data_IF_801220051876
#
_entry.id   IF_801220051876
#
_cell.length_a   1.000
_cell.length_b   1.000
_cell.length_c   1.000
_cell.angle_alpha   90.00
_cell.angle_beta   90.00
_cell.angle_gamma   90.00
#
_symmetry.space_group_name_H-M   'P 1'
#
loop_
_entity.id
_entity.type
_entity.pdbx_description
1 polymer ?
#
# COMPACT_ATOMS: atom_id res chain seq x y z
N UNK A 1 -10.69 -1.87 7.62
CA UNK A 1 -10.61 -0.82 7.35
C UNK A 1 -11.52 0.01 7.37
N UNK A 2 -13.06 -0.43 7.36
CA UNK A 2 -14.23 0.59 7.88
C UNK A 2 -14.35 1.31 9.27
N UNK A 3 -13.97 0.51 10.49
CA UNK A 3 -14.28 1.39 11.51
C UNK A 3 -12.90 2.85 11.81
N UNK A 4 -11.96 2.72 11.19
CA UNK A 4 -11.60 3.72 11.16
C UNK A 4 -11.65 4.49 10.37
N UNK A 5 -12.07 4.43 8.89
CA UNK A 5 -12.72 5.47 8.36
C UNK A 5 -13.68 6.14 8.75
N UNK A 6 -14.95 5.23 9.72
CA UNK A 6 -15.24 5.75 10.21
C UNK A 6 -15.26 6.82 11.41
N UNK A 7 -13.80 6.49 11.98
CA UNK A 7 -13.70 7.50 13.45
C UNK A 7 -13.43 8.91 12.69
N UNK A 8 -12.19 8.64 11.21
CA UNK A 8 -11.62 9.76 10.85
C UNK A 8 -12.58 10.34 9.90
N UNK A 9 -14.03 10.85 10.31
CA UNK A 9 -15.28 11.22 9.73
C UNK A 9 -15.20 12.31 10.53
N UNK A 10 -15.42 13.62 9.99
CA UNK A 10 -16.05 14.70 10.58
C UNK A 10 -17.59 14.46 11.13
N UNK A 11 -17.39 14.86 12.69
CA UNK A 11 -18.87 15.10 13.22
C UNK A 11 -18.91 16.46 14.06
N UNK A 12 -19.60 17.00 14.56
CA UNK A 12 -19.50 18.08 15.92
C UNK A 12 -18.72 18.13 16.79
N UNK A 13 -18.82 16.53 17.67
CA UNK A 13 -18.23 16.48 18.33
C UNK A 13 -16.69 15.62 18.71
N UNK A 14 -16.47 15.96 16.79
CA UNK A 14 -15.35 15.68 16.93
C UNK A 14 -13.93 15.75 17.17
N UNK A 15 -13.21 15.78 18.32
CA UNK A 15 -12.23 16.33 18.91
C UNK A 15 -10.77 16.61 17.84
N UNK A 16 -10.67 15.01 17.71
CA UNK A 16 -9.56 14.10 17.00
C UNK A 16 -8.78 15.16 16.04
N UNK A 17 -9.90 15.74 14.73
CA UNK A 17 -9.37 16.80 13.64
C UNK A 17 -8.96 18.32 14.10
N UNK A 18 -9.04 18.70 15.66
CA UNK A 18 -8.77 19.89 15.67
C UNK A 18 -7.02 19.38 16.67
N UNK A 19 -5.98 18.51 16.38
CA UNK A 19 -5.25 18.25 17.06
C UNK A 19 -3.85 18.54 16.44
N UNK A 20 -3.93 18.65 14.87
CA UNK A 20 -2.90 19.26 14.60
C UNK A 20 -2.05 18.42 13.95
N UNK A 21 -0.73 18.20 14.54
CA UNK A 21 0.29 17.42 14.45
C UNK A 21 0.05 15.84 15.48
N UNK A 22 -0.93 16.15 16.34
CA UNK A 22 -0.96 14.46 17.47
C UNK A 22 -1.99 14.05 16.28
N UNK A 23 -3.02 14.70 15.48
CA UNK A 23 -3.81 14.29 14.33
C UNK A 23 -2.70 13.36 13.02
N UNK A 24 -2.14 13.90 12.88
CA UNK A 24 -1.62 13.07 11.78
C UNK A 24 -0.87 11.90 12.39
N UNK A 25 0.06 12.18 13.46
CA UNK A 25 0.82 10.75 13.79
C UNK A 25 -0.71 9.65 14.25
N UNK A 26 -1.62 10.11 15.01
CA UNK A 26 -2.99 9.01 15.29
C UNK A 26 -3.04 8.55 13.92
N UNK A 27 -3.20 9.40 12.46
CA UNK A 27 -3.59 8.78 11.41
C UNK A 27 -2.51 7.58 10.92
N UNK A 28 -1.05 7.56 11.23
CA UNK A 28 -0.02 7.04 10.89
C UNK A 28 -0.37 5.96 11.56
N UNK A 29 0.18 5.99 13.16
CA UNK A 29 -0.15 5.32 13.90
C UNK A 29 -1.42 4.19 13.80
N UNK A 30 -2.33 4.48 13.23
CA UNK A 30 -3.67 3.45 12.94
C UNK A 30 -3.72 2.81 11.78
N UNK A 31 -2.73 3.53 10.89
CA UNK A 31 -2.24 2.90 9.42
C UNK A 31 -1.35 1.55 9.59
N UNK A 32 -0.38 1.71 10.20
CA UNK A 32 0.72 0.73 10.67
C UNK A 32 -0.42 -0.56 11.59
N UNK A 33 -1.13 -0.35 12.68
CA UNK A 33 -2.16 -1.27 13.38
C UNK A 33 -2.42 -2.01 11.88
N UNK A 34 -3.13 -1.61 11.45
CA UNK A 34 -3.97 -2.04 9.85
C UNK A 34 -3.48 -3.44 9.25
N UNK A 35 -2.09 -2.17 9.04
CA UNK A 35 -1.14 -3.40 7.94
C UNK A 35 -0.69 -4.31 8.97
N UNK A 36 -0.19 -4.47 10.36
CA UNK A 36 0.44 -5.13 10.96
C UNK A 36 -1.08 -6.67 11.26
N UNK A 37 -2.34 -6.03 11.56
CA UNK A 37 -3.07 -6.64 11.52
C UNK A 37 -3.24 -7.65 10.33
N UNK A 38 -3.26 -7.06 9.27
CA UNK A 38 -2.88 -7.63 7.93
C UNK A 38 -1.85 -8.71 7.67
N UNK A 39 -0.41 -8.35 7.99
CA UNK A 39 0.25 -9.10 7.84
C UNK A 39 0.06 -10.53 9.32
N UNK A 40 -0.16 -10.46 10.24
CA UNK A 40 -0.18 -10.96 11.16
C UNK A 40 -1.38 -12.32 10.38
N UNK A 41 -2.33 -11.79 10.15
CA UNK A 41 -3.64 -12.72 9.17
C UNK A 41 -2.70 -13.44 8.33
N UNK A 42 -2.29 -12.53 7.35
CA UNK A 42 -1.61 -13.52 6.57
C UNK A 42 -0.85 -14.39 7.03
N UNK A 43 -0.08 -14.12 8.21
CA UNK A 43 1.42 -15.56 8.46
C UNK A 43 0.47 -16.29 8.87
N UNK A 44 -0.98 -16.09 9.71
CA UNK A 44 -1.55 -16.95 10.63
C UNK A 44 -2.27 -17.87 9.73
N UNK A 45 -2.90 -17.21 8.40
CA UNK A 45 -3.71 -18.13 7.47
C UNK A 45 -3.48 -18.30 6.21
N UNK A 46 -1.85 -18.70 6.13
CA UNK A 46 -1.13 -19.00 5.10
C UNK A 46 -1.52 -20.52 4.46
N UNK A 47 -2.32 -21.47 5.42
CA UNK A 47 -2.48 -23.11 5.17
C UNK A 47 -3.52 -23.09 3.85
N UNK A 48 -5.01 -21.91 4.52
CA UNK A 48 -5.78 -21.87 3.93
C UNK A 48 -5.97 -20.57 2.56
N UNK A 49 -5.13 -20.00 2.33
CA UNK A 49 -4.42 -19.28 1.23
C UNK A 49 -3.38 -20.29 0.55
N UNK A 50 -4.39 -21.24 -0.43
CA UNK A 50 -3.60 -21.68 -1.41
C UNK A 50 -2.34 -22.01 -1.77
N UNK A 51 -1.36 -21.90 -0.76
CA UNK A 51 0.04 -22.05 -0.88
C UNK A 51 0.43 -22.96 -1.93
N UNK A 52 -0.28 -23.84 -1.95
CA UNK A 52 -0.05 -25.16 -3.25
C UNK A 52 -0.12 -24.51 -4.43
N UNK A 53 -0.80 -23.20 -5.20
CA UNK A 53 -1.26 -22.37 -6.58
C UNK A 53 0.56 -21.68 -6.52
N UNK A 54 0.88 -21.39 -5.28
CA UNK A 54 2.06 -20.30 -5.32
C UNK A 54 3.20 -21.05 -5.14
N UNK A 55 3.59 -22.28 -4.35
CA UNK A 55 5.02 -22.77 -3.95
C UNK A 55 5.08 -23.41 -5.50
N UNK A 56 4.41 -24.05 -6.53
CA UNK A 56 4.86 -24.65 -7.78
C UNK A 56 5.23 -23.07 -8.78
N UNK A 57 4.49 -22.65 -8.87
CA UNK A 57 4.65 -21.20 -10.35
C UNK A 57 5.97 -20.59 -9.78
N UNK A 58 6.03 -20.10 -8.35
CA UNK A 58 6.75 -19.31 -7.89
C UNK A 58 8.30 -19.13 -7.60
N UNK A 59 7.92 -20.67 -6.54
CA UNK A 59 9.25 -21.56 -6.10
C UNK A 59 9.94 -21.91 -7.69
N UNK A 60 9.52 -22.25 -8.77
CA UNK A 60 10.19 -22.68 -10.23
C UNK A 60 10.91 -21.61 -10.92
N UNK A 61 10.06 -20.27 -10.42
CA UNK A 61 10.45 -19.07 -11.15
C UNK A 61 12.23 -18.59 -10.33
N UNK A 62 11.98 -18.63 -9.24
CA UNK A 62 13.28 -18.50 -8.16
C UNK A 62 14.11 -19.20 -8.28
N UNK A 63 13.74 -20.31 -8.78
CA UNK A 63 15.50 -21.79 -8.68
C UNK A 63 15.98 -21.48 -9.82
N UNK A 64 15.18 -20.66 -11.23
CA UNK A 64 15.93 -20.40 -11.88
C UNK A 64 16.79 -19.40 -12.07
N UNK A 65 16.29 -18.42 -11.41
CA UNK A 65 17.11 -17.09 -10.79
C UNK A 65 18.36 -17.79 -9.93
N UNK A 66 18.07 -18.89 -8.92
CA UNK A 66 19.23 -19.24 -8.13
C UNK A 66 20.70 -20.31 -8.57
N UNK A 67 20.13 -20.94 -9.67
CA UNK A 67 21.22 -21.56 -10.55
C UNK A 67 22.17 -20.83 -11.26
N UNK A 68 22.03 -19.81 -11.33
CA UNK A 68 22.82 -19.03 -12.45
C UNK A 68 24.33 -18.50 -11.52
N UNK A 69 24.01 -18.07 -10.14
CA UNK A 69 25.21 -17.86 -9.14
C UNK A 69 25.92 -18.35 -7.82
N UNK A 70 24.93 -19.58 -7.50
CA UNK A 70 25.67 -20.44 -6.10
C UNK A 70 26.11 -22.11 -6.91
N UNK A 71 26.69 -22.28 -7.52
CA UNK A 71 27.24 -23.64 -7.75
C UNK A 71 28.19 -23.65 -6.39
N UNK A 72 28.22 -23.10 -5.33
CA UNK A 72 29.11 -23.62 -4.41
C UNK A 72 28.68 -23.21 -2.89
N UNK A 73 27.67 -23.27 -2.92
CA UNK A 73 27.52 -23.19 -1.19
C UNK A 73 26.64 -24.48 -0.95
N UNK A 74 26.97 -25.82 -0.07
CA UNK A 74 26.35 -26.85 0.10
C UNK A 74 25.49 -26.64 1.04
N UNK A 75 24.45 -27.13 1.08
CA UNK A 75 23.34 -27.47 2.29
C UNK A 75 23.27 -27.11 3.53
N UNK A 76 23.47 -25.72 3.97
CA UNK A 76 23.45 -25.27 5.07
C UNK A 76 22.75 -24.03 5.09
N UNK A 77 21.52 -23.69 4.40
CA UNK A 77 20.55 -22.58 4.44
C UNK A 77 18.93 -22.99 5.32
N UNK A 78 18.87 -23.96 5.57
CA UNK A 78 18.16 -24.61 4.66
C UNK A 78 16.57 -24.62 6.03
N UNK A 79 16.87 -24.01 7.26
CA UNK A 79 16.24 -23.98 8.43
C UNK A 79 16.44 -22.71 9.47
N UNK A 80 16.32 -21.79 8.77
CA UNK A 80 15.86 -20.14 9.30
C UNK A 80 15.26 -19.04 9.46
N UNK A 81 13.59 -19.82 9.48
CA UNK A 81 12.31 -19.07 9.71
C UNK A 81 11.59 -19.39 8.75
N UNK A 82 10.12 -19.62 9.11
CA UNK A 82 8.54 -20.28 7.84
C UNK A 82 8.97 -18.85 6.97
N UNK A 83 9.29 -19.64 5.82
CA UNK A 83 8.56 -18.38 4.50
C UNK A 83 7.20 -17.98 4.52
N UNK A 84 7.45 -16.72 5.24
CA UNK A 84 6.04 -16.46 4.58
C UNK A 84 5.60 -15.63 3.38
N UNK A 85 4.57 -16.74 2.49
CA UNK A 85 4.54 -15.84 1.28
C UNK A 85 3.47 -14.82 1.16
N UNK A 86 3.69 -13.11 0.72
CA UNK A 86 2.73 -12.09 0.57
C UNK A 86 2.10 -12.78 -0.67
N UNK A 87 0.74 -12.47 -0.79
CA UNK A 87 0.22 -12.32 -2.04
C UNK A 87 0.22 -11.03 -2.49
N UNK A 88 -0.11 -11.08 -4.33
CA UNK A 88 0.14 -10.33 -4.72
C UNK A 88 -1.34 -8.43 -4.57
N UNK A 89 -1.83 -9.12 -3.34
CA UNK A 89 -2.79 -8.18 -2.94
C UNK A 89 -2.26 -7.43 -1.92
N UNK A 90 -1.51 -7.50 -1.45
CA UNK A 90 -0.32 -6.99 -0.53
C UNK A 90 -0.15 -5.60 -0.87
N UNK A 91 -0.05 -4.43 -0.55
CA UNK A 91 0.57 -3.14 -1.44
C UNK A 91 1.50 -2.94 -1.11
N UNK A 92 2.44 -2.49 -1.94
CA UNK A 92 4.08 -2.23 -1.67
C UNK A 92 4.86 -3.23 -1.74
N UNK A 93 4.34 -4.53 -1.86
CA UNK A 93 5.10 -5.47 -1.72
C UNK A 93 5.76 -5.75 -3.27
N UNK A 94 7.06 -6.71 -3.23
CA UNK A 94 7.21 -7.37 -4.64
C UNK A 94 6.29 -7.89 -5.74
N UNK A 95 5.63 -8.86 -5.31
CA UNK A 95 4.77 -9.93 -6.02
C UNK A 95 3.48 -8.21 -6.58
N UNK A 96 3.19 -7.53 -5.90
CA UNK A 96 1.92 -6.73 -6.18
C UNK A 96 2.80 -5.73 -7.85
N UNK A 97 4.04 -5.44 -6.64
CA UNK A 97 5.11 -4.54 -8.33
C UNK A 97 5.07 -5.25 -9.39
N UNK A 98 5.37 -6.39 -9.56
CA UNK A 98 5.55 -7.31 -10.47
C UNK A 98 4.49 -7.75 -10.99
N UNK A 99 3.44 -7.49 -10.42
CA UNK A 99 1.94 -7.71 -11.11
C UNK A 99 1.94 -6.52 -12.14
N UNK A 100 1.42 -5.44 -11.24
CA UNK A 100 1.17 -4.52 -11.52
C UNK A 100 2.25 -3.89 -13.07
N UNK A 101 3.46 -4.21 -13.26
CA UNK A 101 4.36 -4.18 -14.23
C UNK A 101 3.86 -5.15 -15.74
N UNK A 102 3.69 -6.44 -15.50
CA UNK A 102 2.95 -7.38 -16.24
C UNK A 102 1.70 -6.68 -16.72
N UNK A 103 0.54 -5.99 -15.91
CA UNK A 103 -0.35 -5.39 -16.42
C UNK A 103 0.01 -4.06 -17.19
N UNK A 104 1.13 -3.36 -16.93
CA UNK A 104 1.22 -1.93 -17.77
C UNK A 104 2.00 -2.55 -18.86
N UNK A 105 2.93 -4.23 -19.28
CA UNK A 105 3.15 -4.48 -20.59
C UNK A 105 2.15 -4.90 -21.05
N UNK A 106 1.48 -5.35 -20.81
CA UNK A 106 -0.08 -5.87 -21.00
C UNK A 106 -0.92 -5.13 -22.34
N UNK A 107 -0.72 -3.87 -21.68
CA UNK A 107 -1.84 -2.89 -21.38
C UNK A 107 -0.70 -2.27 -23.21
N UNK A 108 0.51 -1.69 -22.84
CA UNK A 108 1.40 -1.32 -24.16
C UNK A 108 1.33 -2.29 -24.75
N UNK A 109 1.44 -3.74 -24.81
CA UNK A 109 1.60 -4.43 -25.66
C UNK A 109 -0.23 -4.14 -26.86
N UNK A 110 -0.79 -4.10 -26.14
CA UNK A 110 -2.56 -4.04 -26.63
C UNK A 110 -2.55 -2.35 -27.58
N UNK A 111 -2.37 -1.51 -26.91
CA UNK A 111 -2.49 -0.54 -27.03
C UNK A 111 -1.40 0.18 -28.10
N UNK A 112 -0.40 0.14 -27.30
CA UNK A 112 1.00 0.51 -27.66
C UNK A 112 1.66 1.54 -27.28
N UNK A 113 2.99 2.18 -26.98
CA UNK A 113 3.45 2.70 -26.58
C UNK A 113 2.88 4.52 -26.34
N UNK A 114 3.12 4.73 -25.03
CA UNK A 114 2.28 5.93 -24.23
C UNK A 114 2.92 6.93 -24.79
N UNK A 115 1.58 7.81 -25.31
CA UNK A 115 2.91 8.89 -25.90
C UNK A 115 2.58 10.61 -25.19
N UNK A 116 1.70 10.40 -24.04
CA UNK A 116 1.55 11.56 -23.17
C UNK A 116 1.49 11.21 -21.78
N UNK A 117 2.36 11.75 -20.92
CA UNK A 117 2.22 11.35 -19.52
C UNK A 117 1.46 12.91 -18.58
N UNK A 118 0.54 12.54 -17.82
CA UNK A 118 -0.27 13.57 -17.10
C UNK A 118 0.08 13.48 -15.91
N UNK A 119 0.49 14.25 -15.57
CA UNK A 119 0.98 15.10 -13.88
C UNK A 119 -0.38 15.73 -13.14
N UNK A 120 -1.31 15.21 -12.31
CA UNK A 120 -1.81 16.06 -11.90
C UNK A 120 -1.49 16.52 -10.10
N UNK A 121 -0.92 18.05 -9.86
CA UNK A 121 -0.55 18.21 -8.91
C UNK A 121 -2.03 18.70 -8.01
N UNK A 122 -2.04 18.57 -6.75
CA UNK A 122 -2.84 18.97 -5.98
C UNK A 122 -2.32 20.85 -5.42
N UNK A 123 -2.46 21.91 -5.24
CA UNK A 123 -2.05 23.10 -4.49
C UNK A 123 -2.59 23.00 -3.38
N UNK A 124 -1.90 22.99 -2.32
CA UNK A 124 -2.80 23.32 -0.94
C UNK A 124 -3.35 24.90 -0.79
N UNK A 125 -3.25 25.65 -1.26
CA UNK A 125 -4.20 26.54 -1.41
C UNK A 125 -5.22 26.86 -1.96
N UNK A 126 -5.67 25.81 -2.43
CA UNK A 126 -7.34 25.76 -3.35
C UNK A 126 -7.94 25.96 -2.04
N UNK A 127 -9.39 26.73 -3.03
CA UNK A 127 -10.45 27.00 -2.03
C UNK A 127 -11.00 26.16 -1.46
N UNK A 128 -11.09 25.31 -2.34
CA UNK A 128 -11.92 23.86 -1.42
C UNK A 128 -10.98 23.35 -0.48
N UNK A 129 -9.94 23.24 -0.50
CA UNK A 129 -8.68 22.96 0.98
C UNK A 129 -8.89 24.05 2.09
N UNK A 130 -9.14 25.77 1.35
CA UNK A 130 -9.10 26.75 2.66
C UNK A 130 -9.96 27.00 3.34
N UNK A 131 -11.56 26.59 2.50
CA UNK A 131 -13.21 26.63 3.26
C UNK A 131 -12.99 25.96 4.06
N UNK A 132 -12.68 24.98 4.50
CA UNK A 132 -12.78 23.67 4.99
C UNK A 132 -11.70 23.35 6.33
N UNK A 133 -11.11 23.88 6.14
CA UNK A 133 -9.82 24.46 7.43
C UNK A 133 -10.79 24.79 8.42
N UNK A 134 -10.36 24.31 9.37
CA UNK A 134 -11.18 25.07 11.26
C UNK A 134 -9.97 26.22 11.67
N UNK A 135 -10.63 27.37 12.43
CA UNK A 135 -9.19 28.20 12.90
C UNK A 135 -8.10 27.72 13.42
N UNK A 136 -7.16 28.53 12.43
CA UNK A 136 -5.93 28.47 12.75
C UNK A 136 -5.41 27.02 12.30
N UNK A 137 -5.86 26.61 11.37
CA UNK A 137 -5.28 25.14 10.85
C UNK A 137 -5.04 25.45 9.54
N UNK A 138 -3.71 24.59 8.99
CA UNK A 138 -3.28 24.70 8.03
C UNK A 138 -3.80 23.79 6.71
N UNK A 139 -3.31 23.58 5.90
CA UNK A 139 -3.36 22.31 4.75
C UNK A 139 -2.52 21.37 5.37
N UNK A 140 -1.45 21.58 6.26
CA UNK A 140 -0.53 20.64 6.23
C UNK A 140 -1.28 19.92 7.90
N UNK A 141 -2.14 20.29 8.44
CA UNK A 141 -2.50 19.59 9.27
C UNK A 141 -3.54 18.66 9.61
N UNK A 142 -4.24 19.40 8.46
CA UNK A 142 -5.45 18.16 7.35
C UNK A 142 -5.27 17.44 6.60
N UNK A 143 -3.96 16.22 6.01
CA UNK A 143 -4.05 16.00 4.54
C UNK A 143 -5.13 14.81 4.63
N UNK A 144 -5.94 14.96 5.14
CA UNK A 144 -6.87 13.96 4.76
C UNK A 144 -7.99 14.90 4.08
N UNK A 145 -7.74 15.93 4.01
CA UNK A 145 -8.84 16.94 3.12
C UNK A 145 -8.31 17.23 2.21
N UNK A 146 -6.83 17.44 1.85
CA UNK A 146 -5.53 17.60 0.74
C UNK A 146 -5.64 16.17 -0.18
N UNK A 147 -6.06 14.81 0.70
CA UNK A 147 -6.31 13.90 -0.43
C UNK A 147 -7.23 13.30 -0.58
N UNK A 148 -8.34 13.81 -0.23
CA UNK A 148 -9.94 13.93 -0.26
C UNK A 148 -10.03 14.80 -1.86
N UNK A 149 -9.66 15.69 -1.78
CA UNK A 149 -9.49 16.91 -2.51
C UNK A 149 -9.12 16.45 -4.31
N UNK A 150 -8.26 15.92 -3.89
CA UNK A 150 -7.32 15.52 -4.64
C UNK A 150 -8.13 13.91 -5.50
N UNK A 151 -8.33 13.47 -4.68
CA UNK A 151 -9.37 11.96 -5.16
C UNK A 151 -10.24 12.55 -5.83
N UNK A 152 -10.77 14.09 -5.39
CA UNK A 152 -12.19 14.47 -6.29
C UNK A 152 -11.99 15.05 -7.57
N UNK A 153 -11.10 15.43 -8.15
CA UNK A 153 -10.35 15.86 -8.56
C UNK A 153 -9.66 14.78 -9.80
N UNK A 154 -9.01 13.73 -9.79
CA UNK A 154 -9.05 12.52 -10.47
C UNK A 154 -10.46 11.63 -11.31
#
# INVERSE_FOLDING_TARGET
>A
MQFYSYRLQLRPSNWLHRAGRLYQQYVVNQYSKIEQHLLNYLKFNQSSLRLDLYKGVADAIHEDDRDADDRDAGDVGQNIGHRIILPSSFIGGPRQMYQLYQDAMAIVSHFGKPDLFVTFTCNPKLQKVTRELLPHQTAVDRPDLTARVFHMKL
#
